data_IF_750993075773
#
_entry.id   IF_750993075773
#
_cell.length_a   1.000
_cell.length_b   1.000
_cell.length_c   1.000
_cell.angle_alpha   90.00
_cell.angle_beta   90.00
_cell.angle_gamma   90.00
#
_symmetry.space_group_name_H-M   'P 1'
#
loop_
_entity.id
_entity.type
_entity.pdbx_description
1 polymer ?
#
# COMPACT_ATOMS: atom_id res chain seq x y z
N UNK A 1 -17.88 14.98 10.76
CA UNK A 1 -16.58 15.23 10.42
C UNK A 1 -16.62 13.71 9.01
N UNK A 2 -16.74 13.58 8.22
CA UNK A 2 -16.97 12.20 7.29
C UNK A 2 -15.31 12.01 7.04
N UNK A 3 -14.92 10.37 7.92
CA UNK A 3 -14.12 9.86 7.51
C UNK A 3 -13.45 9.64 6.34
N UNK A 4 -12.21 9.76 6.04
CA UNK A 4 -11.73 9.33 5.01
C UNK A 4 -11.76 8.41 3.90
N UNK A 5 -12.33 8.28 2.75
CA UNK A 5 -12.93 6.61 2.39
C UNK A 5 -11.48 6.50 1.29
N UNK A 6 -10.84 5.58 1.82
CA UNK A 6 -9.52 4.89 1.23
C UNK A 6 -9.91 4.06 0.11
N UNK A 7 -9.23 4.27 -0.93
CA UNK A 7 -9.39 2.69 -2.28
C UNK A 7 -7.99 2.16 -2.19
N UNK A 8 -8.97 0.63 -2.01
CA UNK A 8 -8.70 -0.34 -2.55
C UNK A 8 -8.31 -0.83 -3.44
N UNK A 9 -7.51 -1.59 -4.00
CA UNK A 9 -7.46 -2.05 -5.16
C UNK A 9 -7.16 -3.59 -5.10
N UNK A 10 -7.82 -4.70 -5.74
CA UNK A 10 -7.94 -5.81 -5.54
C UNK A 10 -7.46 -6.47 -6.82
N UNK A 11 -6.74 -7.27 -7.26
CA UNK A 11 -6.07 -8.16 -8.26
C UNK A 11 -6.12 -9.34 -7.82
N UNK A 12 -6.93 -9.97 -8.64
CA UNK A 12 -7.17 -11.31 -8.62
C UNK A 12 -7.83 -11.97 -10.19
N UNK A 13 -7.16 -13.18 -11.01
CA UNK A 13 -7.71 -13.37 -12.17
C UNK A 13 -9.10 -14.22 -11.71
N UNK A 14 -9.72 -14.33 -10.39
CA UNK A 14 -10.81 -15.52 -10.39
C UNK A 14 -11.65 -13.93 -9.97
N UNK A 15 -12.90 -14.03 -10.59
CA UNK A 15 -13.42 -12.62 -10.28
C UNK A 15 -14.84 -12.68 -9.21
N UNK A 16 -14.54 -13.88 -8.89
CA UNK A 16 -15.91 -14.43 -7.68
C UNK A 16 -14.67 -13.74 -6.56
N UNK A 17 -13.52 -13.83 -6.34
CA UNK A 17 -12.88 -13.09 -5.32
C UNK A 17 -12.53 -11.47 -4.84
N UNK A 18 -12.61 -11.08 -6.44
CA UNK A 18 -12.56 -9.57 -5.87
C UNK A 18 -14.18 -9.31 -5.69
N UNK A 19 -15.33 -9.71 -6.67
CA UNK A 19 -16.64 -9.66 -5.86
C UNK A 19 -16.96 -9.70 -4.51
N UNK A 20 -16.15 -10.96 -3.98
CA UNK A 20 -16.53 -11.48 -2.67
C UNK A 20 -15.75 -10.24 -1.33
N UNK A 21 -14.28 -9.18 -1.79
CA UNK A 21 -13.60 -8.51 -1.18
C UNK A 21 -15.16 -7.19 -1.39
N UNK A 22 -15.27 -7.13 -2.64
CA UNK A 22 -16.24 -5.78 -3.15
C UNK A 22 -17.32 -5.68 -2.03
N UNK A 23 -18.05 -6.78 -1.92
CA UNK A 23 -19.06 -7.01 -1.37
C UNK A 23 -18.67 -6.47 0.43
N UNK A 24 -18.16 -7.23 0.63
CA UNK A 24 -17.41 -7.14 2.37
C UNK A 24 -17.44 -5.86 2.58
N UNK A 25 -16.19 -5.01 1.63
CA UNK A 25 -15.84 -3.46 2.11
C UNK A 25 -16.37 -2.44 1.63
N UNK A 26 -17.46 -2.69 0.69
CA UNK A 26 -17.72 -1.71 -0.17
C UNK A 26 -18.23 -0.17 0.89
N UNK A 27 -19.00 -0.54 1.81
CA UNK A 27 -19.27 -0.13 2.78
C UNK A 27 -18.46 1.41 3.47
N UNK A 28 -17.32 1.01 3.23
CA UNK A 28 -16.01 1.45 4.35
C UNK A 28 -14.79 1.71 3.44
N UNK A 29 -15.13 1.38 2.40
CA UNK A 29 -13.90 1.94 1.51
C UNK A 29 -14.19 1.86 -0.37
N UNK A 30 -13.41 2.62 -1.01
CA UNK A 30 -13.92 2.80 -2.67
C UNK A 30 -13.29 1.32 -3.19
N UNK A 31 -13.47 0.39 -3.14
CA UNK A 31 -13.11 -0.99 -4.07
C UNK A 31 -12.88 -0.90 -5.60
N UNK A 32 -11.51 -1.31 -6.14
CA UNK A 32 -11.43 -1.46 -7.53
C UNK A 32 -11.00 -2.69 -7.86
N UNK A 33 -11.16 -3.48 -8.76
CA UNK A 33 -10.77 -4.58 -9.12
C UNK A 33 -10.28 -4.70 -10.63
N UNK A 34 -9.29 -5.80 -10.81
CA UNK A 34 -8.48 -5.94 -11.67
C UNK A 34 -8.49 -7.33 -11.86
N UNK A 35 -8.30 -7.69 -13.02
CA UNK A 35 -8.19 -9.38 -12.72
C UNK A 35 -6.95 -9.59 -13.74
N UNK A 36 -5.83 -8.72 -13.64
CA UNK A 36 -4.73 -9.39 -13.96
C UNK A 36 -3.71 -7.98 -13.24
N UNK A 37 -2.59 -8.04 -13.62
CA UNK A 37 -1.31 -6.82 -13.41
C UNK A 37 -1.82 -6.03 -14.16
N UNK A 38 -1.73 -6.33 -15.37
CA UNK A 38 -1.63 -5.19 -16.16
C UNK A 38 -3.27 -4.37 -16.06
N UNK A 39 -3.73 -4.83 -15.86
CA UNK A 39 -5.21 -4.03 -15.09
C UNK A 39 -5.01 -3.10 -13.94
N UNK A 40 -4.29 -3.97 -13.16
CA UNK A 40 -4.27 -3.28 -12.01
C UNK A 40 -3.23 -2.04 -12.07
N UNK A 41 -1.78 -2.37 -12.75
CA UNK A 41 -0.87 -1.47 -12.88
C UNK A 41 -1.83 0.18 -13.74
N UNK A 42 -2.60 0.06 -14.25
CA UNK A 42 -3.53 0.66 -14.82
C UNK A 42 -4.60 1.27 -13.96
N UNK A 43 -4.79 0.81 -13.58
CA UNK A 43 -5.99 1.45 -11.85
C UNK A 43 -4.79 2.03 -11.22
N UNK A 44 -3.39 1.78 -10.91
CA UNK A 44 -2.63 2.71 -9.90
C UNK A 44 -2.29 4.05 -10.82
N UNK A 45 -1.99 3.77 -12.10
CA UNK A 45 -1.49 5.05 -12.48
C UNK A 45 -3.15 6.06 -12.58
N UNK A 46 -4.35 5.98 -12.45
CA UNK A 46 -5.42 6.57 -13.30
C UNK A 46 -6.14 6.88 -11.66
N UNK A 47 -5.69 6.40 -10.54
CA UNK A 47 -6.86 6.24 -9.22
C UNK A 47 -5.37 6.58 -8.54
N UNK A 48 -5.95 7.26 -7.15
CA UNK A 48 -5.16 7.13 -5.98
C UNK A 48 -5.60 6.01 -4.84
N UNK A 49 -4.74 4.99 -5.17
CA UNK A 49 -5.13 3.66 -4.24
C UNK A 49 -3.68 4.39 -2.95
N UNK A 50 -4.89 3.35 -1.88
CA UNK A 50 -3.95 3.77 -0.39
C UNK A 50 -3.53 2.62 -0.16
N UNK A 51 -4.24 1.53 -0.91
CA UNK A 51 -4.10 -0.14 -0.49
C UNK A 51 -4.44 -1.26 -1.26
N UNK A 52 -3.31 -2.28 -1.70
CA UNK A 52 -3.55 -2.85 -2.81
C UNK A 52 -3.51 -4.08 -2.09
N UNK A 53 -4.45 -5.26 -2.57
CA UNK A 53 -4.12 -6.88 -2.15
C UNK A 53 -4.09 -7.27 -3.56
N UNK A 54 -3.43 -8.25 -3.94
CA UNK A 54 -3.10 -9.45 -5.15
C UNK A 54 -3.14 -10.76 -4.34
N UNK A 55 -3.70 -11.73 -5.52
CA UNK A 55 -3.70 -12.84 -5.27
C UNK A 55 -1.91 -13.34 -5.53
N UNK A 56 -1.28 -14.30 -5.16
CA UNK A 56 -0.05 -15.07 -5.51
C UNK A 56 0.24 -15.41 -7.08
N UNK A 57 -0.84 -16.21 -7.47
CA UNK A 57 -0.92 -17.15 -8.35
C UNK A 57 -1.49 -16.48 -9.61
N UNK A 58 -0.61 -16.04 -10.36
CA UNK A 58 -1.46 -15.09 -11.64
C UNK A 58 -0.61 -15.19 -12.89
N UNK A 59 -1.56 -15.67 -13.53
CA UNK A 59 -0.69 -15.68 -15.20
C UNK A 59 0.14 -14.27 -15.72
N UNK A 60 1.42 -14.48 -15.99
CA UNK A 60 2.38 -13.91 -16.28
C UNK A 60 3.53 -13.68 -15.15
N UNK A 61 2.89 -13.13 -14.36
CA UNK A 61 3.82 -12.80 -13.16
C UNK A 61 2.98 -12.96 -11.77
N UNK A 62 3.34 -13.19 -10.74
CA UNK A 62 3.40 -13.04 -9.43
C UNK A 62 2.91 -12.47 -8.32
N UNK A 63 2.39 -12.26 -7.78
CA UNK A 63 1.87 -11.42 -6.51
C UNK A 63 2.85 -10.48 -6.61
N UNK A 64 3.96 -11.55 -5.89
CA UNK A 64 5.33 -10.50 -5.65
C UNK A 64 5.67 -9.81 -6.25
N UNK A 65 5.65 -10.21 -7.49
CA UNK A 65 6.57 -9.55 -8.53
C UNK A 65 5.92 -8.17 -8.56
N UNK A 66 3.88 -8.07 -8.72
CA UNK A 66 4.06 -6.85 -8.90
C UNK A 66 3.47 -6.27 -7.99
N UNK A 67 3.77 -6.23 -6.38
CA UNK A 67 3.98 -5.69 -5.86
C UNK A 67 5.64 -4.83 -5.47
N UNK A 68 6.47 -5.51 -5.78
CA UNK A 68 7.58 -5.49 -5.84
C UNK A 68 7.48 -3.86 -7.07
N UNK A 69 6.94 -3.73 -8.22
CA UNK A 69 6.54 -2.94 -9.16
C UNK A 69 6.15 -1.94 -8.76
N UNK A 70 4.66 -1.88 -8.32
CA UNK A 70 3.94 -0.91 -7.01
C UNK A 70 5.02 -0.41 -6.28
N UNK A 71 5.64 -1.04 -5.49
CA UNK A 71 6.68 -0.39 -4.39
C UNK A 71 7.72 0.85 -5.19
N UNK A 72 8.20 0.07 -6.10
CA UNK A 72 9.33 1.26 -7.09
C UNK A 72 8.27 2.77 -7.96
N UNK A 73 6.70 2.18 -8.38
CA UNK A 73 6.22 3.41 -8.61
C UNK A 73 5.43 4.00 -7.88
N UNK A 74 4.83 3.35 -6.28
CA UNK A 74 3.96 4.08 -5.74
C UNK A 74 4.03 3.84 -3.91
N UNK A 75 5.48 3.80 -3.74
CA UNK A 75 5.91 3.54 -2.35
C UNK A 75 5.51 3.93 -1.01
N UNK A 76 4.10 4.71 -1.61
CA UNK A 76 3.12 5.15 -0.44
C UNK A 76 1.97 3.82 0.08
N UNK A 77 1.62 3.36 -1.12
CA UNK A 77 0.74 1.90 -1.17
C UNK A 77 1.16 1.08 -0.29
N UNK A 78 -0.28 1.16 0.24
CA UNK A 78 -0.03 -0.03 1.30
C UNK A 78 -0.10 -1.65 0.66
N UNK A 79 0.60 -2.42 0.38
CA UNK A 79 0.64 -3.81 -0.14
C UNK A 79 0.53 -4.74 0.63
N UNK A 80 -0.48 -5.73 -0.13
CA UNK A 80 -1.15 -7.09 0.66
C UNK A 80 -1.04 -8.25 -0.16
N UNK A 81 -0.71 -8.77 0.06
CA UNK A 81 -1.09 -10.39 -0.52
C UNK A 81 -1.91 -11.51 0.29
N UNK A 82 -2.34 -12.05 -0.61
CA UNK A 82 -3.34 -13.47 -0.75
C UNK A 82 -3.06 -14.55 -1.40
N UNK A 83 -3.11 -15.81 -0.75
CA UNK A 83 -2.81 -16.91 -1.16
C UNK A 83 -3.57 -18.06 -0.89
N UNK A 84 -4.01 -18.97 -1.38
CA UNK A 84 -4.33 -20.31 -1.37
C UNK A 84 -3.28 -21.22 -0.65
N UNK A 85 -1.99 -21.09 -1.83
CA UNK A 85 -0.74 -21.83 -1.57
C UNK A 85 0.24 -21.74 -0.29
N UNK A 86 1.14 -22.87 0.00
CA UNK A 86 2.13 -22.05 0.84
C UNK A 86 3.00 -21.87 0.02
N UNK A 87 3.48 -21.09 -0.52
CA UNK A 87 5.10 -20.68 -0.94
C UNK A 87 5.41 -19.58 0.00
N UNK A 88 5.55 -19.92 1.19
CA UNK A 88 5.51 -19.26 2.41
C UNK A 88 7.63 -18.52 2.30
N UNK A 89 8.68 -19.42 1.59
CA UNK A 89 9.74 -18.70 1.78
C UNK A 89 9.60 -17.63 0.80
N UNK A 90 9.11 -17.51 0.17
CA UNK A 90 9.10 -16.33 -0.96
C UNK A 90 8.24 -15.47 -0.26
N UNK A 91 7.30 -15.58 0.03
CA UNK A 91 6.42 -14.81 0.96
C UNK A 91 7.45 -13.91 2.70
N UNK A 92 7.65 -14.91 2.81
CA UNK A 92 8.64 -14.34 4.01
C UNK A 92 9.70 -13.29 3.23
N UNK A 93 10.72 -13.72 2.42
CA UNK A 93 11.60 -12.75 2.03
C UNK A 93 10.63 -11.59 1.45
N UNK A 94 9.79 -11.44 0.73
CA UNK A 94 9.29 -10.58 0.71
C UNK A 94 8.97 -9.56 1.75
N UNK A 95 8.56 -10.13 2.77
CA UNK A 95 8.19 -9.56 3.93
C UNK A 95 9.01 -8.70 4.48
N UNK A 96 10.20 -9.35 4.47
CA UNK A 96 11.68 -8.63 5.15
C UNK A 96 12.19 -7.88 4.53
N UNK A 97 11.81 -7.86 2.79
CA UNK A 97 12.29 -6.97 2.19
C UNK A 97 11.73 -5.41 2.38
N UNK A 98 10.28 -5.65 2.87
CA UNK A 98 9.03 -4.59 2.89
C UNK A 98 8.75 -4.57 1.80
N UNK A 99 8.34 -5.38 0.82
CA UNK A 99 7.67 -5.30 -0.43
C UNK A 99 6.09 -5.76 -0.10
N UNK A 100 6.03 -6.68 1.11
CA UNK A 100 4.50 -6.94 1.41
C UNK A 100 4.02 -6.62 2.90
N UNK A 101 3.00 -5.74 3.29
CA UNK A 101 2.69 -5.65 4.74
C UNK A 101 2.42 -6.50 5.27
N UNK A 102 1.36 -7.48 4.80
CA UNK A 102 1.13 -8.59 5.01
C UNK A 102 0.41 -9.18 4.40
N UNK A 103 0.20 -10.57 4.49
CA UNK A 103 -0.37 -11.76 3.70
C UNK A 103 -1.62 -12.47 4.59
N UNK A 104 -2.55 -12.61 3.92
CA UNK A 104 -3.56 -13.14 4.29
C UNK A 104 -3.82 -14.59 3.54
N UNK A 105 -4.39 -15.68 4.19
CA UNK A 105 -4.47 -17.17 3.31
C UNK A 105 -5.81 -17.37 3.28
N UNK A 106 -5.92 -17.72 1.44
CA UNK A 106 -7.27 -18.51 0.64
C UNK A 106 -7.97 -19.85 1.91
N UNK A 107 -8.91 -19.82 2.08
CA UNK A 107 -10.24 -19.02 2.40
C UNK A 107 -9.85 -18.01 3.64
N UNK A 108 -10.26 -16.63 3.41
CA UNK A 108 -10.26 -16.00 4.85
C UNK A 108 -11.46 -15.54 5.03
N UNK A 109 -12.13 -15.65 6.72
CA UNK A 109 -12.82 -15.17 7.67
C UNK A 109 -12.79 -13.74 6.94
N UNK A 110 -13.90 -13.48 7.06
CA UNK A 110 -14.56 -11.78 7.03
C UNK A 110 -13.96 -11.08 7.72
N UNK A 111 -13.98 -11.15 9.32
CA UNK A 111 -12.83 -10.26 10.09
C UNK A 111 -11.56 -10.37 9.74
N UNK A 112 -11.12 -11.13 9.14
CA UNK A 112 -9.75 -11.23 9.25
C UNK A 112 -9.61 -10.20 7.92
N UNK A 113 -10.28 -10.44 6.86
CA UNK A 113 -9.90 -9.44 5.91
C UNK A 113 -10.54 -7.91 6.55
N UNK A 114 -11.35 -7.48 6.86
CA UNK A 114 -12.04 -6.32 7.73
C UNK A 114 -10.66 -5.99 8.30
N UNK A 115 -10.28 -6.76 9.87
CA UNK A 115 -9.09 -6.16 10.13
C UNK A 115 -7.86 -6.08 9.58
N UNK A 116 -7.35 -6.95 8.56
CA UNK A 116 -6.28 -6.41 7.52
C UNK A 116 -6.19 -5.15 7.02
N UNK A 117 -7.15 -5.30 6.29
CA UNK A 117 -7.65 -3.54 5.73
C UNK A 117 -7.64 -2.75 6.58
N UNK A 118 -7.96 -2.87 7.50
CA UNK A 118 -8.40 -1.61 8.65
C UNK A 118 -7.04 -1.30 9.39
N UNK A 119 -6.07 -2.19 9.48
CA UNK A 119 -4.60 -2.56 9.52
C UNK A 119 -3.84 -1.54 8.61
N UNK A 120 -3.83 -1.69 7.67
CA UNK A 120 -3.46 -1.16 6.20
C UNK A 120 -3.72 0.42 6.39
N UNK A 121 -4.99 0.84 6.51
CA UNK A 121 -5.44 1.75 6.69
C UNK A 121 -5.06 2.77 7.19
N UNK A 122 -4.60 2.41 8.37
CA UNK A 122 -3.63 2.70 9.97
C UNK A 122 -2.44 3.11 9.41
N UNK A 123 -1.43 1.71 9.11
CA UNK A 123 -0.28 2.18 8.43
C UNK A 123 -0.24 3.22 7.17
N UNK A 124 -1.28 3.36 6.00
CA UNK A 124 -1.30 4.32 5.12
C UNK A 124 -0.92 5.76 5.89
N UNK A 125 -1.81 5.70 7.35
CA UNK A 125 -2.08 7.25 8.03
C UNK A 125 -0.72 7.48 8.75
N UNK A 126 -0.41 6.37 8.95
CA UNK A 126 1.44 6.78 9.71
C UNK A 126 2.42 6.85 9.17
N UNK A 127 2.25 6.44 8.04
CA UNK A 127 3.30 6.37 6.53
C UNK A 127 3.49 7.84 6.45
N UNK A 128 2.21 8.54 6.12
CA UNK A 128 1.73 10.02 5.21
C UNK A 128 2.24 11.04 6.57
N UNK A 129 1.48 10.69 8.15
CA UNK A 129 2.08 11.46 8.71
C UNK A 129 3.69 11.85 9.20
N UNK A 130 4.50 10.92 9.01
CA UNK A 130 6.19 10.50 9.31
C UNK A 130 6.73 11.75 7.69
N UNK A 131 6.09 11.06 7.05
CA UNK A 131 6.71 11.72 5.60
C UNK A 131 6.42 13.21 5.85
N UNK A 132 5.07 13.78 5.77
CA UNK A 132 4.75 14.85 6.65
C UNK A 132 6.28 15.57 7.76
N UNK A 133 6.51 14.88 8.74
CA UNK A 133 7.02 15.23 9.60
C UNK A 133 8.73 15.57 9.74
N UNK A 134 8.76 14.36 8.53
CA UNK A 134 9.86 14.12 8.28
C UNK A 134 10.30 15.95 7.20
N UNK A 135 9.23 15.96 6.17
CA UNK A 135 9.76 17.58 5.65
C UNK A 135 9.33 18.62 6.34
N UNK A 136 8.59 18.67 7.37
CA UNK A 136 8.54 19.92 8.04
C UNK A 136 10.00 20.37 8.97
N UNK A 137 10.91 19.18 9.38
CA UNK A 137 12.16 19.07 9.74
C UNK A 137 12.95 19.19 9.35
N UNK A 138 13.36 18.96 7.90
CA UNK A 138 13.88 19.48 6.83
C UNK A 138 13.91 20.82 6.42
N UNK A 139 12.48 21.41 6.90
CA UNK A 139 12.58 22.65 6.42
C UNK A 139 12.96 23.60 7.74
N UNK A 140 12.95 23.40 8.47
CA UNK A 140 13.52 23.76 9.73
C UNK A 140 15.18 23.34 9.74
N UNK A 141 15.80 22.55 9.47
CA UNK A 141 16.87 22.62 9.44
C UNK A 141 17.62 23.35 8.13
N UNK A 142 16.73 23.66 7.07
CA UNK A 142 17.11 24.73 6.15
C UNK A 142 17.04 26.00 6.74
N UNK A 143 16.05 26.39 7.38
CA UNK A 143 15.92 27.93 7.40
C UNK A 143 17.24 27.75 9.14
N UNK A 144 17.58 27.35 10.06
CA UNK A 144 18.25 27.51 10.72
C UNK A 144 19.93 27.40 10.34
N UNK A 145 19.97 26.78 9.63
CA UNK A 145 21.36 26.83 8.63
C UNK A 145 21.75 27.81 7.42
N UNK A 146 20.80 28.42 7.17
CA UNK A 146 20.09 29.49 6.38
C UNK A 146 20.57 30.88 7.49
N UNK A 147 20.41 30.67 8.76
CA UNK A 147 20.21 32.21 9.67
C UNK A 147 21.87 32.13 10.54
N UNK A 148 22.07 30.59 10.60
CA UNK A 148 23.96 30.26 11.13
C UNK A 148 24.71 31.06 10.10
N UNK A 149 24.03 30.63 8.60
CA UNK A 149 25.16 31.65 7.95
C UNK A 149 25.20 32.54 7.06
N UNK A 150 23.76 33.59 7.89
CA UNK A 150 23.95 34.94 7.99
C UNK A 150 24.18 35.94 9.18
N UNK A 151 23.96 35.09 10.15
CA UNK A 151 25.14 35.42 11.10
C UNK A 151 26.45 35.28 10.98
N UNK A 152 27.47 34.64 10.39
CA UNK A 152 28.50 34.05 10.13
C UNK A 152 28.85 35.52 9.32
N UNK A 153 28.41 35.58 8.47
CA UNK A 153 28.26 36.76 7.31
C UNK A 153 28.77 37.89 8.31
N UNK A 154 27.88 38.22 9.00
CA UNK A 154 27.82 39.34 10.31
C UNK A 154 29.13 39.62 10.96
N UNK A 155 29.53 38.86 11.39
CA UNK A 155 31.10 38.25 12.01
C UNK A 155 32.46 38.78 11.14
N UNK A 156 32.51 38.62 9.83
CA UNK A 156 33.55 38.71 9.08
C UNK A 156 33.73 40.20 8.73
#
# INVERSE_FOLDING_TARGET
MTARKYTLLVVDDEPDVCDSVEALLRRRYKVLKAKNADEGLKLMESNDVHIIMTDQRMPKITGVELLSRIRGGYPQAIRMLFTGYADLESIIAAINQGHIFRFLKKPWQPQDLEAAVDEAAVEFDRLVWQAEKIHELEDEVKQLRDRVTALEHLRS
#
